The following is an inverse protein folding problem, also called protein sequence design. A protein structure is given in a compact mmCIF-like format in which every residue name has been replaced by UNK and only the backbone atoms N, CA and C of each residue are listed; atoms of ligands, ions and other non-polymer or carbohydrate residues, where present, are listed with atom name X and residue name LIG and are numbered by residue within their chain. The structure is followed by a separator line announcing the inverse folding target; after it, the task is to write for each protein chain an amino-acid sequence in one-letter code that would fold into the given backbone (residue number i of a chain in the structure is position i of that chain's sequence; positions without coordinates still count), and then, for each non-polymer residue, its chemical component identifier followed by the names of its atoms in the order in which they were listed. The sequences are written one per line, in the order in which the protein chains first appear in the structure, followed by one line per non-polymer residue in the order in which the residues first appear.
data_IF_827814824668
#
_entry.id   IF_827814824668
#
_cell.length_a   1.000
_cell.length_b   1.000
_cell.length_c   1.000
_cell.angle_alpha   90.00
_cell.angle_beta   90.00
_cell.angle_gamma   90.00
#
_symmetry.space_group_name_H-M   'P 1'
#
loop_
_entity.id
_entity.type
_entity.pdbx_description
1 polymer ?
#
# COMPACT_ATOMS: atom_id res chain seq x y z
N UNK A 1 -24.07 -21.43 17.93
CA UNK A 1 -23.14 -21.42 16.54
C UNK A 1 -24.27 -21.95 14.83
N UNK A 2 -24.17 -20.76 14.41
CA UNK A 2 -24.14 -20.83 13.23
C UNK A 2 -23.09 -21.38 12.30
N UNK A 3 -23.12 -22.48 11.41
CA UNK A 3 -22.22 -22.58 10.31
C UNK A 3 -22.56 -22.31 8.77
N UNK A 4 -22.03 -20.89 8.68
CA UNK A 4 -22.55 -20.28 7.15
C UNK A 4 -21.64 -21.18 6.17
N UNK A 5 -22.42 -21.49 5.19
CA UNK A 5 -22.38 -22.03 4.10
C UNK A 5 -21.38 -21.45 3.41
N UNK A 6 -20.56 -22.39 2.38
CA UNK A 6 -19.30 -21.52 1.82
C UNK A 6 -19.48 -20.36 0.79
N UNK A 7 -21.17 -20.56 0.35
CA UNK A 7 -21.65 -19.65 -0.68
C UNK A 7 -21.61 -18.20 0.24
N UNK A 8 -22.17 -18.28 1.20
CA UNK A 8 -22.26 -17.23 1.88
C UNK A 8 -21.46 -16.31 2.50
N UNK A 9 -20.21 -17.09 2.79
CA UNK A 9 -18.53 -17.02 2.96
C UNK A 9 -18.07 -16.20 2.01
N UNK A 10 -18.09 -16.17 0.38
CA UNK A 10 -17.74 -16.22 -0.49
C UNK A 10 -18.33 -14.70 -0.79
N UNK A 11 -19.83 -14.65 -0.75
CA UNK A 11 -20.56 -13.25 -1.02
C UNK A 11 -20.33 -12.41 0.13
N UNK A 12 -20.00 -12.76 1.29
CA UNK A 12 -19.58 -11.70 1.78
C UNK A 12 -18.08 -10.95 1.90
N UNK A 13 -17.13 -12.16 1.47
CA UNK A 13 -16.15 -11.70 1.30
C UNK A 13 -16.20 -10.50 -0.40
N UNK A 14 -16.73 -11.00 -1.18
CA UNK A 14 -16.93 -10.51 -2.19
C UNK A 14 -17.39 -8.74 -1.67
N UNK A 15 -18.53 -8.72 -1.12
CA UNK A 15 -18.99 -7.08 -0.43
C UNK A 15 -17.97 -6.56 0.19
N UNK A 16 -16.67 -7.41 1.03
CA UNK A 16 -15.74 -6.82 1.35
C UNK A 16 -14.26 -6.60 0.78
N UNK A 17 -14.52 -7.27 -0.91
CA UNK A 17 -13.37 -6.67 -1.25
C UNK A 17 -13.33 -5.39 -1.17
N UNK A 18 -12.16 -5.19 -0.53
CA UNK A 18 -11.90 -3.59 -0.45
C UNK A 18 -12.12 -2.93 -1.40
N UNK A 19 -12.64 -1.67 -1.65
CA UNK A 19 -12.52 -0.53 -2.68
C UNK A 19 -11.52 -0.41 -2.54
N UNK A 20 -11.07 -0.59 -4.23
CA UNK A 20 -9.43 -0.64 -4.25
C UNK A 20 -8.62 1.03 -3.65
N UNK A 21 -8.53 0.81 -2.72
CA UNK A 21 -8.07 2.34 -1.90
C UNK A 21 -6.95 2.77 -2.48
N UNK A 22 -7.40 3.65 -3.24
CA UNK A 22 -5.95 4.52 -3.72
C UNK A 22 -5.10 4.23 -3.23
N UNK A 23 -4.00 4.10 -3.62
CA UNK A 23 -2.84 3.87 -3.52
C UNK A 23 -2.27 5.33 -2.81
N UNK A 24 -1.88 5.80 -1.77
CA UNK A 24 -1.29 6.87 -1.32
C UNK A 24 -0.21 7.40 -1.37
N UNK A 25 -0.08 8.70 -2.25
CA UNK A 25 0.63 9.35 -3.03
C UNK A 25 1.32 8.47 -4.49
N UNK A 26 -0.01 7.75 -4.79
CA UNK A 26 0.17 7.03 -6.02
C UNK A 26 0.68 8.07 -7.11
N UNK A 27 -0.22 9.89 -7.31
CA UNK A 27 -0.33 10.19 -8.28
C UNK A 27 1.48 10.68 -8.15
N UNK A 28 2.12 11.33 -7.52
CA UNK A 28 3.22 11.51 -6.85
C UNK A 28 4.52 10.17 -7.70
N UNK A 29 4.25 9.07 -6.84
CA UNK A 29 4.80 8.00 -7.19
C UNK A 29 5.08 7.67 -8.96
N UNK A 30 3.56 7.92 -9.95
CA UNK A 30 3.25 7.77 -11.00
C UNK A 30 4.27 8.78 -11.44
N UNK A 31 4.21 9.99 -11.19
CA UNK A 31 5.10 11.28 -11.88
C UNK A 31 6.25 11.09 -11.78
N UNK A 32 7.04 10.35 -10.80
CA UNK A 32 8.28 10.06 -10.63
C UNK A 32 8.79 9.35 -12.00
N UNK A 33 10.59 9.39 -12.14
CA UNK A 33 11.25 8.31 -12.78
C UNK A 33 11.74 7.14 -11.77
N UNK A 34 12.19 6.34 -13.00
CA UNK A 34 12.64 5.11 -12.05
C UNK A 34 14.31 6.07 -11.60
N UNK A 35 14.48 5.66 -10.56
CA UNK A 35 15.41 6.11 -9.49
C UNK A 35 15.48 7.58 -8.67
N UNK A 36 14.34 8.63 -8.90
CA UNK A 36 13.90 9.19 -7.96
C UNK A 36 12.71 8.64 -6.65
N UNK A 37 12.89 9.55 -6.43
CA UNK A 37 12.32 8.83 -5.10
C UNK A 37 11.50 10.58 -4.23
N UNK A 38 10.26 9.68 -3.06
CA UNK A 38 9.75 10.82 -2.46
C UNK A 38 10.23 10.71 -0.90
N UNK A 39 10.65 11.65 -0.41
CA UNK A 39 10.97 11.95 1.29
C UNK A 39 9.16 11.98 1.85
N UNK A 40 8.90 11.21 2.81
CA UNK A 40 7.93 11.37 3.66
C UNK A 40 8.43 11.75 5.16
N UNK A 41 8.18 12.62 5.67
CA UNK A 41 8.38 12.85 7.06
C UNK A 41 7.37 11.67 8.29
N UNK A 42 7.83 11.44 9.48
CA UNK A 42 6.69 10.96 9.94
C UNK A 42 5.79 11.22 9.90
N UNK A 43 5.49 12.62 10.83
CA UNK A 43 4.24 13.32 11.00
C UNK A 43 3.45 13.26 9.85
N UNK A 44 3.83 13.51 8.64
CA UNK A 44 3.30 13.42 7.42
C UNK A 44 2.20 11.84 7.49
N UNK A 45 2.78 11.19 7.78
CA UNK A 45 2.39 10.00 7.93
C UNK A 45 1.03 9.59 8.52
N UNK A 46 -0.18 9.37 7.92
CA UNK A 46 -1.46 9.72 9.31
C UNK A 46 -2.12 8.33 8.85
N UNK A 47 -1.50 7.46 8.42
CA UNK A 47 -1.88 5.76 8.51
C UNK A 47 -1.06 4.75 9.62
N UNK A 48 -1.92 4.78 10.17
CA UNK A 48 -1.38 3.49 11.28
C UNK A 48 -0.72 2.56 11.10
N UNK A 49 -0.85 2.13 9.97
CA UNK A 49 0.33 0.69 9.30
C UNK A 49 1.53 1.33 8.16
N UNK A 50 2.97 1.13 8.65
CA UNK A 50 3.81 1.90 8.49
C UNK A 50 4.31 1.65 7.00
N UNK A 51 4.81 2.66 6.02
CA UNK A 51 4.99 2.93 5.15
C UNK A 51 5.17 1.79 4.26
N UNK A 52 6.62 1.12 5.01
CA UNK A 52 6.98 -0.24 4.50
C UNK A 52 6.26 -1.32 4.43
N UNK A 53 5.14 -1.58 5.39
CA UNK A 53 3.90 -2.22 4.52
C UNK A 53 3.35 -2.32 4.00
N UNK A 54 3.02 -1.05 4.01
CA UNK A 54 1.72 -0.20 3.11
C UNK A 54 2.73 -0.33 1.84
N UNK A 55 3.58 -0.05 1.24
CA UNK A 55 4.31 -0.23 0.22
C UNK A 55 4.46 -1.46 -0.47
N UNK A 56 4.76 -2.53 0.54
CA UNK A 56 5.24 -3.50 0.23
C UNK A 56 3.45 -4.48 -0.24
N UNK A 57 2.22 -4.35 0.08
CA UNK A 57 1.04 -5.01 -0.15
C UNK A 57 1.07 -4.42 -1.91
N UNK A 58 1.22 -3.21 -2.06
CA UNK A 58 1.01 -2.32 -3.09
C UNK A 58 2.05 -3.11 -3.84
N UNK A 59 3.26 -3.54 -3.84
CA UNK A 59 4.10 -4.16 -4.83
C UNK A 59 3.56 -5.42 -4.99
N UNK A 60 2.92 -6.11 -4.45
CA UNK A 60 2.63 -7.53 -4.08
C UNK A 60 1.52 -7.50 -5.47
N UNK A 61 0.50 -6.99 -4.54
CA UNK A 61 -0.92 -6.68 -6.12
C UNK A 61 -0.33 -6.35 -7.33
N UNK A 62 0.92 -5.82 -7.46
CA UNK A 62 1.21 -4.93 -8.73
C UNK A 62 1.56 -6.18 -9.53
N UNK A 63 2.26 -6.96 -8.73
CA UNK A 63 3.35 -8.75 -9.39
C UNK A 63 4.58 -8.32 -9.14
N UNK A 64 4.69 -7.17 -9.25
CA UNK A 64 6.12 -6.85 -9.40
C UNK A 64 7.21 -5.56 -8.37
N UNK A 65 8.08 -5.38 -8.11
CA UNK A 65 8.36 -4.31 -7.09
C UNK A 65 8.77 -2.99 -7.97
N UNK A 66 7.44 -1.89 -7.80
CA UNK A 66 7.48 -0.86 -7.78
C UNK A 66 7.94 0.15 -6.88
N UNK A 67 7.99 0.17 -6.21
CA UNK A 67 8.83 0.85 -5.27
C UNK A 67 9.52 0.43 -3.86
N UNK A 68 10.37 1.03 -3.28
CA UNK A 68 11.68 0.52 -2.69
C UNK A 68 11.23 1.69 -1.34
N UNK A 69 10.48 1.27 -0.34
CA UNK A 69 11.21 1.92 0.97
C UNK A 69 12.02 1.75 2.38
N UNK A 70 13.24 2.80 2.29
CA UNK A 70 13.81 3.13 3.33
C UNK A 70 13.69 3.62 4.62
N UNK A 71 13.89 3.11 5.70
CA UNK A 71 13.69 4.46 6.89
C UNK A 71 14.73 5.04 6.65
N UNK A 72 14.48 6.32 7.30
CA UNK A 72 15.69 7.21 7.90
C UNK A 72 15.30 7.79 8.84
N UNK A 73 16.40 8.88 9.37
CA UNK A 73 16.11 9.17 11.02
C UNK A 73 14.45 10.01 11.56
N UNK A 74 14.26 10.65 10.34
CA UNK A 74 13.13 11.75 10.26
C UNK A 74 11.93 11.11 9.52
N UNK A 75 12.15 9.74 9.16
CA UNK A 75 10.66 9.11 8.19
C UNK A 75 11.02 8.23 7.27
N UNK A 76 10.67 8.34 6.14
CA UNK A 76 11.10 7.35 5.02
C UNK A 76 11.41 7.73 3.69
N UNK A 77 12.31 7.20 2.89
CA UNK A 77 12.60 7.83 1.50
C UNK A 77 11.92 6.35 0.64
N UNK A 78 10.53 6.87 -0.13
CA UNK A 78 9.84 5.98 -1.28
C UNK A 78 10.58 6.25 -2.57
N UNK A 79 11.55 4.99 -3.26
CA UNK A 79 12.34 5.56 -4.17
C UNK A 79 11.21 4.31 -5.79
N UNK A 80 11.22 4.86 -6.68
CA UNK A 80 10.68 4.46 -7.63
C UNK A 80 11.83 3.08 -8.19
N UNK A 81 11.19 1.72 -8.38
CA UNK A 81 12.52 0.95 -9.49
C UNK A 81 11.80 1.51 -10.51
#
# INVERSE_FOLDING_TARGET
MEILKSEAVKTLLEANKSVNRETLYKKELDSLKPGEAIRLKTEDWLIKTTPSAYYYRYNKNQGKKVVTVNKLKDGFLITKN
#
